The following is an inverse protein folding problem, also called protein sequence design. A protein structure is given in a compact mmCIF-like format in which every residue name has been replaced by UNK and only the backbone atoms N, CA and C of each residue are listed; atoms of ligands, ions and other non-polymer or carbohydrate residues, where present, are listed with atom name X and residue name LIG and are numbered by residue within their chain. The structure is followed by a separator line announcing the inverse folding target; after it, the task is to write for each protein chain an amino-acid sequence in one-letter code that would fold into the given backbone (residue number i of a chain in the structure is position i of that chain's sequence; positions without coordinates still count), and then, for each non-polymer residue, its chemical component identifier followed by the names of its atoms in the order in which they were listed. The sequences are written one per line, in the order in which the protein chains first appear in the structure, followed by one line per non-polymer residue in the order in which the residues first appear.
data_IF_514289876607
#
_entry.id   IF_514289876607
#
_cell.length_a   1.000
_cell.length_b   1.000
_cell.length_c   1.000
_cell.angle_alpha   90.00
_cell.angle_beta   90.00
_cell.angle_gamma   90.00
#
_symmetry.space_group_name_H-M   'P 1'
#
loop_
_entity.id
_entity.type
_entity.pdbx_description
1 polymer ?
#
# COMPACT_ATOMS: atom_id res chain seq x y z
N UNK A 1 -37.39 -36.31 -3.71
CA UNK A 1 -37.17 -34.86 -4.04
C UNK A 1 -36.01 -34.69 -3.53
N UNK A 2 -34.98 -34.95 -4.58
CA UNK A 2 -33.69 -34.83 -4.40
C UNK A 2 -33.57 -32.85 -4.95
N UNK A 3 -33.22 -32.20 -3.37
CA UNK A 3 -32.67 -30.92 -3.29
C UNK A 3 -31.39 -31.15 -4.07
N UNK A 4 -31.50 -30.28 -5.57
CA UNK A 4 -30.33 -30.34 -6.06
C UNK A 4 -29.60 -29.08 -5.54
N UNK A 5 -28.15 -29.23 -5.07
CA UNK A 5 -27.73 -28.42 -4.50
C UNK A 5 -26.95 -27.74 -5.30
N UNK A 6 -27.58 -26.21 -5.29
CA UNK A 6 -27.32 -25.22 -6.49
C UNK A 6 -25.80 -24.81 -5.93
N UNK A 7 -24.77 -24.74 -6.37
CA UNK A 7 -23.82 -24.56 -5.85
C UNK A 7 -23.36 -22.99 -6.55
N UNK A 8 -23.45 -21.53 -5.60
CA UNK A 8 -23.00 -20.45 -5.54
C UNK A 8 -21.47 -20.29 -6.07
N UNK A 9 -21.10 -19.41 -6.59
CA UNK A 9 -19.59 -19.09 -6.99
C UNK A 9 -19.41 -17.82 -7.23
N UNK A 10 -18.59 -16.97 -6.05
CA UNK A 10 -18.14 -16.26 -5.96
C UNK A 10 -17.49 -15.02 -7.44
N UNK A 11 -18.33 -14.17 -8.03
CA UNK A 11 -16.88 -13.47 -9.56
C UNK A 11 -15.78 -12.95 -8.84
N UNK A 12 -14.71 -13.64 -9.64
CA UNK A 12 -13.40 -12.92 -9.22
C UNK A 12 -13.07 -11.74 -10.06
N UNK A 13 -13.66 -11.54 -10.73
CA UNK A 13 -13.54 -9.89 -12.04
C UNK A 13 -13.28 -8.72 -10.54
N UNK A 14 -12.55 -7.80 -11.42
CA UNK A 14 -12.70 -6.64 -10.27
C UNK A 14 -13.24 -5.54 -10.65
N UNK A 15 -14.18 -5.67 -9.27
CA UNK A 15 -15.36 -4.35 -9.02
C UNK A 15 -16.68 -5.21 -8.94
N UNK A 16 -16.65 -6.56 -9.61
CA UNK A 16 -17.59 -7.44 -9.22
C UNK A 16 -17.77 -8.44 -7.93
N UNK A 17 -18.82 -8.18 -7.22
CA UNK A 17 -18.69 -9.05 -5.58
C UNK A 17 -20.01 -9.65 -5.67
N UNK A 18 -20.61 -9.85 -7.18
CA UNK A 18 -21.99 -10.93 -6.93
C UNK A 18 -21.79 -12.13 -6.63
N UNK A 19 -22.61 -13.04 -6.44
CA UNK A 19 -22.24 -14.29 -6.19
C UNK A 19 -23.47 -14.91 -7.58
N UNK A 20 -22.96 -16.07 -8.70
CA UNK A 20 -23.50 -16.69 -9.41
C UNK A 20 -23.95 -17.97 -9.15
N UNK A 21 -24.51 -18.52 -10.37
CA UNK A 21 -24.68 -20.32 -10.48
C UNK A 21 -24.17 -20.47 -11.72
N UNK A 22 -23.65 -21.42 -12.39
CA UNK A 22 -23.63 -21.88 -13.54
C UNK A 22 -24.57 -21.41 -14.62
N UNK A 23 -26.09 -22.17 -14.05
CA UNK A 23 -27.09 -21.33 -14.58
C UNK A 23 -27.88 -20.03 -15.43
N UNK A 24 -27.43 -18.99 -13.71
CA UNK A 24 -27.53 -18.09 -13.84
C UNK A 24 -26.37 -17.52 -14.11
N UNK A 25 -25.92 -17.27 -15.69
CA UNK A 25 -24.50 -16.62 -15.68
C UNK A 25 -24.75 -16.17 -17.24
N UNK A 26 -25.94 -15.18 -17.80
CA UNK A 26 -26.09 -14.40 -19.02
C UNK A 26 -24.83 -13.39 -19.39
N UNK A 27 -24.62 -12.88 -20.86
CA UNK A 27 -23.88 -12.11 -20.79
C UNK A 27 -24.13 -10.72 -20.22
N UNK A 28 -23.26 -9.97 -19.83
CA UNK A 28 -23.84 -8.61 -19.70
C UNK A 28 -24.00 -8.59 -18.13
N UNK A 29 -24.40 -9.92 -17.72
CA UNK A 29 -24.40 -9.72 -15.86
C UNK A 29 -23.41 -9.03 -15.21
N UNK A 30 -22.33 -9.58 -15.57
CA UNK A 30 -21.28 -8.94 -14.64
C UNK A 30 -20.58 -7.25 -15.33
N UNK A 31 -20.87 -6.61 -14.12
CA UNK A 31 -20.02 -5.52 -14.42
C UNK A 31 -18.62 -5.28 -14.15
N UNK A 32 -17.73 -4.86 -14.31
CA UNK A 32 -16.40 -5.29 -13.70
C UNK A 32 -15.21 -3.94 -14.79
N UNK A 33 -14.26 -4.02 -13.99
CA UNK A 33 -12.89 -3.18 -14.26
C UNK A 33 -11.93 -4.19 -15.25
N UNK A 34 -11.03 -3.57 -15.65
CA UNK A 34 -9.98 -4.40 -16.24
C UNK A 34 -9.05 -4.44 -15.46
N UNK A 35 -7.79 -3.75 -15.46
CA UNK A 35 -6.60 -3.44 -14.59
C UNK A 35 -6.15 -1.80 -13.66
N UNK A 36 -6.16 -1.97 -12.55
CA UNK A 36 -5.99 -0.47 -12.00
C UNK A 36 -4.42 -0.15 -12.25
N UNK A 37 -3.83 1.19 -12.96
CA UNK A 37 -2.97 1.72 -13.24
C UNK A 37 -2.39 2.73 -11.94
N UNK A 38 -1.36 2.14 -11.39
CA UNK A 38 -0.89 3.35 -10.29
C UNK A 38 0.13 4.33 -10.64
N UNK A 39 0.24 5.62 -11.24
CA UNK A 39 0.79 6.61 -11.13
C UNK A 39 0.89 7.79 -10.53
N UNK A 40 1.79 8.98 -9.77
CA UNK A 40 2.05 9.85 -9.47
C UNK A 40 0.57 9.99 -7.80
N UNK A 41 0.48 9.09 -7.41
CA UNK A 41 -0.53 9.28 -6.55
C UNK A 41 -2.03 9.14 -7.01
N UNK A 42 -2.11 8.94 -8.20
CA UNK A 42 -3.57 9.04 -8.44
C UNK A 42 -3.68 7.48 -9.08
N UNK A 43 -4.87 6.84 -8.43
CA UNK A 43 -5.46 5.15 -9.04
C UNK A 43 -6.14 5.68 -10.23
N UNK A 44 -5.81 4.91 -11.44
CA UNK A 44 -6.55 5.48 -12.69
C UNK A 44 -7.01 3.80 -13.22
N UNK A 45 -8.10 3.44 -13.48
CA UNK A 45 -8.26 2.36 -14.19
C UNK A 45 -7.89 2.33 -15.80
N UNK A 46 -7.80 0.89 -16.35
CA UNK A 46 -7.12 1.38 -17.62
C UNK A 46 -7.97 1.44 -18.30
N UNK A 47 -9.36 0.70 -18.46
CA UNK A 47 -10.80 0.26 -19.26
C UNK A 47 -11.38 1.37 -19.73
N UNK A 48 -11.09 2.71 -18.73
CA UNK A 48 -12.14 3.97 -18.75
C UNK A 48 -12.03 5.01 -18.32
N UNK A 49 -10.31 5.00 -17.58
CA UNK A 49 -9.62 6.29 -17.23
C UNK A 49 -10.47 6.73 -16.57
N UNK A 50 -11.37 6.78 -15.61
CA UNK A 50 -11.73 7.02 -13.92
C UNK A 50 -10.72 7.09 -13.38
N UNK A 51 -10.60 7.64 -12.24
CA UNK A 51 -9.02 8.09 -11.60
C UNK A 51 -9.86 8.60 -10.41
N UNK A 52 -9.00 8.18 -9.17
CA UNK A 52 -9.25 8.74 -8.04
C UNK A 52 -7.62 8.99 -7.04
N UNK A 53 -7.92 10.14 -6.37
CA UNK A 53 -6.69 10.45 -5.46
C UNK A 53 -6.77 9.32 -3.88
N UNK A 54 -8.57 8.93 -3.92
CA UNK A 54 -8.73 7.91 -2.83
C UNK A 54 -8.83 6.80 -2.82
N UNK A 55 -8.29 6.11 -2.34
CA UNK A 55 -8.44 4.24 -2.41
C UNK A 55 -9.85 3.59 -2.31
N UNK A 56 -10.65 4.33 -1.73
CA UNK A 56 -12.15 3.49 -1.07
C UNK A 56 -13.01 4.14 -2.52
N UNK A 57 -12.84 5.53 -2.49
CA UNK A 57 -13.60 5.70 -3.84
C UNK A 57 -13.10 5.06 -5.03
N UNK A 58 -11.49 4.83 -5.46
CA UNK A 58 -11.29 4.09 -6.31
C UNK A 58 -11.89 3.09 -6.79
N UNK A 59 -12.23 2.16 -5.43
CA UNK A 59 -12.49 0.62 -5.28
C UNK A 59 -14.02 0.82 -5.80
N UNK A 60 -14.75 1.79 -5.22
CA UNK A 60 -16.50 2.23 -5.48
C UNK A 60 -16.58 2.72 -6.98
N UNK A 61 -16.07 2.56 -7.87
CA UNK A 61 -15.97 3.18 -9.21
C UNK A 61 -16.67 2.37 -9.89
N UNK A 62 -17.98 2.04 -10.41
CA UNK A 62 -18.53 0.80 -11.13
C UNK A 62 -17.96 0.72 -11.92
N UNK A 63 -17.88 -0.60 -12.15
CA UNK A 63 -17.34 -1.55 -13.44
C UNK A 63 -17.46 -1.18 -14.88
N UNK A 64 -16.76 -0.72 -15.51
CA UNK A 64 -17.04 -0.35 -17.09
C UNK A 64 -17.29 -1.22 -18.13
N UNK A 65 -17.16 -1.88 -17.92
CA UNK A 65 -17.24 -3.32 -18.47
C UNK A 65 -18.29 -3.85 -18.30
N UNK A 66 -18.72 -4.97 -19.71
CA UNK A 66 -19.87 -6.13 -19.65
C UNK A 66 -19.13 -7.68 -20.22
N UNK A 67 -19.92 -8.67 -19.61
CA UNK A 67 -19.60 -10.18 -19.47
C UNK A 67 -20.16 -11.05 -18.65
N UNK A 68 -19.82 -12.58 -18.52
CA UNK A 68 -20.53 -13.48 -17.64
C UNK A 68 -19.67 -13.66 -16.58
N UNK A 69 -20.27 -13.61 -15.50
CA UNK A 69 -19.50 -13.81 -14.14
C UNK A 69 -18.61 -15.13 -14.52
N UNK A 70 -17.28 -14.66 -14.05
CA UNK A 70 -16.03 -16.11 -13.59
C UNK A 70 -15.30 -16.66 -12.48
N UNK A 71 -15.48 -17.13 -11.81
CA UNK A 71 -14.76 -17.65 -11.19
C UNK A 71 -13.01 -17.56 -11.07
N UNK A 72 -12.45 -17.62 -12.58
CA UNK A 72 -11.05 -17.52 -12.67
C UNK A 72 -10.90 -15.96 -12.15
N UNK A 73 -9.52 -15.92 -11.84
CA UNK A 73 -8.86 -14.38 -10.93
C UNK A 73 -8.37 -14.21 -12.36
N UNK A 74 -8.47 -13.00 -12.80
CA UNK A 74 -8.08 -12.59 -13.41
C UNK A 74 -6.43 -12.33 -13.76
N UNK A 75 -5.69 -13.24 -14.47
CA UNK A 75 -4.34 -13.06 -14.49
C UNK A 75 -3.95 -11.31 -14.81
N UNK A 76 -3.79 -10.23 -14.18
CA UNK A 76 -3.47 -8.96 -14.15
C UNK A 76 -1.88 -9.03 -14.82
N UNK A 77 -1.69 -9.11 -16.25
CA UNK A 77 -1.12 -9.20 -16.80
C UNK A 77 0.06 -8.68 -16.46
N UNK A 78 1.61 -9.57 -15.77
CA UNK A 78 2.55 -9.16 -15.56
C UNK A 78 3.20 -8.27 -16.82
N UNK A 79 3.64 -6.87 -16.38
CA UNK A 79 3.65 -6.13 -17.38
C UNK A 79 5.78 -6.83 -17.50
N UNK A 80 5.28 -7.64 -18.67
CA UNK A 80 6.79 -7.87 -19.26
C UNK A 80 7.35 -6.75 -19.38
N UNK A 81 8.69 -5.91 -19.28
CA UNK A 81 9.09 -5.24 -20.10
C UNK A 81 9.50 -5.44 -21.47
N UNK A 82 8.49 -5.34 -22.42
CA UNK A 82 9.09 -5.28 -23.64
C UNK A 82 10.71 -5.06 -24.40
N UNK A 83 11.32 -5.62 -24.89
CA UNK A 83 12.79 -4.94 -25.24
C UNK A 83 12.77 -3.54 -26.10
N UNK A 84 13.14 -2.48 -25.53
CA UNK A 84 13.34 -1.40 -25.73
C UNK A 84 13.91 -1.19 -27.51
N UNK A 85 13.17 -0.89 -28.31
CA UNK A 85 13.86 -0.51 -29.63
C UNK A 85 14.37 0.68 -29.38
N UNK A 86 15.55 1.10 -29.83
CA UNK A 86 16.79 1.88 -29.17
C UNK A 86 16.42 3.38 -30.37
N UNK A 87 15.26 4.29 -29.30
CA UNK A 87 14.97 5.71 -30.78
C UNK A 87 16.56 6.51 -30.17
N UNK A 88 17.20 6.51 -31.11
CA UNK A 88 18.56 7.70 -31.27
C UNK A 88 18.03 9.25 -30.24
N UNK A 89 19.11 9.56 -30.05
CA UNK A 89 19.44 10.67 -29.37
C UNK A 89 18.81 11.72 -30.20
N UNK A 90 17.91 12.73 -29.68
CA UNK A 90 17.86 14.17 -30.44
C UNK A 90 19.34 15.04 -29.45
N UNK A 91 19.87 15.55 -30.50
CA UNK A 91 21.25 16.12 -29.60
C UNK A 91 21.24 17.01 -28.73
N UNK A 92 22.33 17.39 -27.92
CA UNK A 92 22.30 18.82 -27.11
C UNK A 92 21.70 20.09 -27.18
N UNK A 93 21.19 20.35 -26.08
CA UNK A 93 20.68 21.62 -25.85
C UNK A 93 21.30 21.89 -24.43
N UNK A 94 22.44 22.44 -24.14
CA UNK A 94 23.07 23.23 -23.12
C UNK A 94 22.69 24.37 -22.99
N UNK A 95 21.85 24.45 -21.80
CA UNK A 95 21.53 25.50 -21.34
C UNK A 95 21.94 25.43 -19.54
N UNK A 96 23.08 25.76 -18.63
CA UNK A 96 23.38 26.06 -17.61
C UNK A 96 22.18 26.15 -16.92
N UNK A 97 21.72 25.63 -15.91
CA UNK A 97 21.45 26.72 -14.67
C UNK A 97 21.18 25.36 -13.24
N UNK A 98 22.62 25.83 -12.89
CA UNK A 98 22.98 25.16 -11.01
C UNK A 98 21.79 26.33 -10.28
N UNK A 99 20.93 25.15 -10.85
CA UNK A 99 19.62 25.82 -9.08
C UNK A 99 20.13 25.63 -8.07
N UNK A 100 20.87 26.28 -7.53
CA UNK A 100 20.74 26.11 -6.06
C UNK A 100 19.68 25.54 -5.15
N UNK A 101 20.14 24.47 -4.21
CA UNK A 101 19.30 23.86 -2.93
C UNK A 101 17.97 24.78 -2.49
N UNK A 102 18.30 25.84 -2.49
CA UNK A 102 17.54 27.15 -1.53
C UNK A 102 16.22 27.41 -2.90
N UNK A 103 16.17 26.91 -4.27
CA UNK A 103 15.16 26.91 -5.16
C UNK A 103 14.08 25.57 -5.05
N UNK A 104 14.19 24.63 -4.10
CA UNK A 104 13.46 23.39 -4.14
C UNK A 104 12.81 24.12 -3.17
N UNK A 105 11.40 23.66 -3.21
CA UNK A 105 10.55 24.24 -2.33
C UNK A 105 10.87 22.86 -0.36
N UNK A 106 11.02 21.61 -1.53
CA UNK A 106 11.47 20.72 -0.77
C UNK A 106 12.26 20.82 0.21
N UNK A 107 13.50 20.88 -0.05
CA UNK A 107 14.81 20.96 0.31
C UNK A 107 14.61 22.53 1.47
N UNK A 108 13.85 23.71 0.88
CA UNK A 108 14.27 24.84 1.87
C UNK A 108 13.50 24.25 3.25
N UNK A 109 12.27 23.65 3.03
CA UNK A 109 11.73 23.40 3.93
C UNK A 109 12.31 22.45 5.00
N UNK A 110 13.66 21.63 5.01
CA UNK A 110 14.66 20.85 5.39
C UNK A 110 14.12 19.64 5.62
N UNK A 111 13.29 19.13 3.90
CA UNK A 111 13.18 17.81 4.00
C UNK A 111 14.03 16.85 3.22
N UNK A 112 14.32 15.91 3.28
CA UNK A 112 15.04 15.53 2.25
C UNK A 112 14.70 15.01 0.70
N UNK A 113 14.97 15.24 0.17
CA UNK A 113 14.92 15.45 -1.86
C UNK A 113 15.89 14.56 -2.93
N UNK A 114 15.47 13.69 -3.25
CA UNK A 114 15.98 12.58 -4.11
C UNK A 114 16.94 13.15 -4.69
N UNK A 115 16.72 14.47 -5.47
CA UNK A 115 17.51 15.38 -6.44
C UNK A 115 18.42 15.67 -6.16
N UNK A 116 18.71 16.14 -4.50
CA UNK A 116 19.62 17.00 -3.89
C UNK A 116 20.62 16.26 -2.39
N UNK A 117 20.88 15.04 -3.12
CA UNK A 117 20.82 14.05 -1.34
C UNK A 117 22.64 14.78 -1.25
N UNK A 118 22.69 14.43 -0.10
CA UNK A 118 24.10 15.18 1.19
C UNK A 118 25.12 14.78 0.65
N UNK A 119 25.96 15.95 0.39
CA UNK A 119 27.55 15.84 0.68
C UNK A 119 27.37 17.23 1.83
N UNK A 120 28.21 16.19 2.98
CA UNK A 120 29.07 16.73 3.92
C UNK A 120 30.14 17.49 3.90
N UNK A 121 30.49 18.62 4.32
CA UNK A 121 30.78 18.43 5.78
C UNK A 121 30.99 20.00 5.82
N UNK A 122 31.34 20.93 7.01
CA UNK A 122 32.63 20.97 8.16
C UNK A 122 32.09 21.60 9.92
N UNK A 123 32.06 21.77 10.65
CA UNK A 123 33.02 20.68 11.27
C UNK A 123 33.09 21.05 12.88
N UNK A 124 33.08 20.83 13.94
CA UNK A 124 33.13 20.89 15.33
C UNK A 124 33.96 22.27 16.00
N UNK A 125 33.69 22.05 17.13
CA UNK A 125 34.69 22.01 18.06
C UNK A 125 34.29 20.84 19.20
N UNK A 126 35.04 20.38 19.48
CA UNK A 126 34.83 19.26 20.80
C UNK A 126 34.83 19.93 22.20
N UNK A 127 33.94 18.70 23.17
CA UNK A 127 34.32 18.63 24.61
C UNK A 127 33.98 17.88 24.87
N UNK A 128 35.04 17.00 25.59
CA UNK A 128 34.47 15.33 26.32
C UNK A 128 34.25 15.65 27.44
N UNK A 129 32.61 14.16 27.71
CA UNK A 129 33.05 13.46 28.81
C UNK A 129 33.16 11.65 28.54
N UNK A 130 34.17 10.94 29.49
CA UNK A 130 34.57 9.71 29.27
C UNK A 130 33.48 9.42 30.41
N UNK A 131 33.47 7.65 30.51
CA UNK A 131 32.82 6.88 31.76
C UNK A 131 31.28 6.01 31.18
N UNK A 132 31.71 4.76 30.70
CA UNK A 132 31.68 3.24 31.06
C UNK A 132 30.84 2.72 31.29
N UNK A 133 30.63 1.88 30.51
CA UNK A 133 29.79 0.39 30.80
C UNK A 133 28.47 0.60 31.34
N UNK A 134 27.61 -0.25 30.58
CA UNK A 134 26.69 -1.18 31.18
C UNK A 134 25.56 -1.60 30.12
N UNK A 135 25.58 -2.76 29.75
CA UNK A 135 24.60 -3.87 28.99
C UNK A 135 22.88 -3.73 29.29
N UNK A 136 21.90 -3.08 28.45
CA UNK A 136 20.58 -4.30 28.39
C UNK A 136 20.10 -3.36 27.56
N UNK A 137 19.83 -4.51 26.58
CA UNK A 137 18.77 -3.97 25.14
C UNK A 137 17.65 -3.26 26.04
N UNK A 138 16.60 -2.55 25.64
CA UNK A 138 15.02 -2.15 25.67
C UNK A 138 14.33 -3.24 25.50
N UNK A 139 14.39 -4.52 26.39
CA UNK A 139 13.07 -5.25 26.18
C UNK A 139 11.70 -4.43 26.63
N UNK A 140 11.06 -4.81 25.48
CA UNK A 140 9.15 -4.07 25.92
C UNK A 140 8.63 -5.02 26.52
N UNK A 141 9.12 -4.66 27.76
CA UNK A 141 7.93 -5.38 28.65
C UNK A 141 6.70 -4.54 28.88
N UNK A 142 5.06 -5.26 28.71
CA UNK A 142 4.26 -4.87 29.61
C UNK A 142 4.09 -4.65 30.93
N UNK A 143 4.20 -3.51 31.59
CA UNK A 143 4.48 -3.21 32.84
C UNK A 143 2.97 -3.24 33.69
N UNK A 144 2.10 -3.86 33.22
CA UNK A 144 0.90 -4.80 33.81
C UNK A 144 0.98 -5.99 34.54
N UNK A 145 1.49 -6.93 34.45
CA UNK A 145 1.62 -8.23 34.91
C UNK A 145 3.11 -8.65 34.98
N UNK A 146 3.42 -9.39 36.02
CA UNK A 146 5.05 -10.06 35.64
C UNK A 146 4.82 -11.35 35.38
N UNK A 147 4.68 -11.77 33.99
CA UNK A 147 4.38 -12.82 33.52
C UNK A 147 5.46 -13.87 32.50
N UNK A 148 6.44 -14.20 33.19
CA UNK A 148 7.60 -15.12 32.71
C UNK A 148 7.18 -16.44 32.36
N UNK A 149 7.02 -16.29 31.01
CA UNK A 149 6.70 -17.88 30.20
C UNK A 149 8.05 -18.19 29.79
N UNK A 150 8.20 -19.61 29.42
CA UNK A 150 9.45 -19.75 28.86
C UNK A 150 9.35 -20.50 27.01
N UNK A 151 7.86 -20.69 26.99
CA UNK A 151 7.37 -21.27 25.55
C UNK A 151 6.56 -20.40 25.25
N UNK A 152 6.15 -20.34 23.41
CA UNK A 152 5.32 -19.27 22.69
C UNK A 152 4.24 -20.00 22.54
N UNK A 153 3.73 -21.19 23.13
CA UNK A 153 2.56 -21.33 23.31
C UNK A 153 1.78 -20.87 24.04
N UNK A 154 2.32 -21.08 25.59
CA UNK A 154 2.07 -20.66 27.02
C UNK A 154 2.28 -19.20 26.51
N UNK A 155 2.55 -18.50 25.76
CA UNK A 155 2.79 -16.98 25.78
C UNK A 155 1.14 -16.54 24.97
N UNK A 156 0.75 -17.16 23.83
CA UNK A 156 -0.38 -17.03 23.33
C UNK A 156 -1.95 -17.26 24.38
N UNK A 157 -1.86 -18.49 25.21
CA UNK A 157 -2.40 -18.15 25.87
C UNK A 157 -2.32 -17.79 27.26
N UNK A 158 -2.00 -16.34 27.40
CA UNK A 158 -2.04 -15.74 28.79
C UNK A 158 -3.63 -14.90 28.49
N UNK A 159 -4.18 -15.16 29.60
CA UNK A 159 -5.80 -14.43 29.99
C UNK A 159 -5.07 -12.82 30.26
N UNK A 160 -5.84 -12.01 29.44
CA UNK A 160 -5.59 -10.56 29.88
C UNK A 160 -6.14 -10.32 31.27
N UNK A 161 -5.00 -9.52 31.73
CA UNK A 161 -4.45 -9.65 33.42
C UNK A 161 -5.04 -7.95 33.80
N UNK A 162 -5.90 -7.31 33.02
CA UNK A 162 -6.06 -6.28 33.09
C UNK A 162 -7.51 -5.67 32.78
N UNK A 163 -8.80 -5.64 33.59
CA UNK A 163 -10.29 -5.10 33.18
C UNK A 163 -9.78 -3.52 33.30
N UNK A 164 -10.27 -2.99 31.75
CA UNK A 164 -10.23 -1.67 31.35
C UNK A 164 -11.69 -1.22 31.21
N UNK A 165 -11.99 0.26 31.57
CA UNK A 165 -13.23 0.56 30.69
C UNK A 165 -12.57 0.91 29.14
N UNK A 166 -13.47 0.51 28.39
CA UNK A 166 -13.18 0.99 27.02
C UNK A 166 -13.85 2.49 26.83
N UNK A 167 -12.69 3.25 26.30
CA UNK A 167 -12.70 4.71 25.95
C UNK A 167 -12.91 4.72 24.71
N UNK A 168 -14.32 5.32 24.83
CA UNK A 168 -15.21 5.63 23.64
C UNK A 168 -15.16 7.28 23.34
N UNK A 169 -14.19 8.11 23.60
CA UNK A 169 -14.25 9.79 23.49
C UNK A 169 -13.80 9.25 22.20
N UNK A 170 -14.48 9.55 20.64
CA UNK A 170 -14.14 10.07 19.56
C UNK A 170 -12.87 11.66 20.24
N UNK A 171 -11.87 11.79 19.70
CA UNK A 171 -10.95 12.70 19.76
C UNK A 171 -11.46 13.71 18.10
N UNK A 172 -12.62 14.73 18.76
CA UNK A 172 -13.01 15.39 17.60
C UNK A 172 -11.55 16.33 18.09
N UNK A 173 -10.79 16.30 16.76
CA UNK A 173 -9.56 17.76 17.19
C UNK A 173 -9.83 17.87 15.67
#
# INVERSE_FOLDING_TARGET
MEQEEVVRHRCQRIGCNATFTEDDNPEGSCQYHDSPIFRDGMKEWSCCKKRSHDFTLFLEIPGCKTGKHTTEKPVLAKVTPSPKNPISPPAAVTTTNLSSKESCPRCKQGFFCSDHGSLAKQASPAKSYVGTEGSSAPSKKWKCCDVHVKEFDEFMSIPPCTKGWHNADLVTK
#
